data_IF_909197336113
#
_entry.id   IF_909197336113
#
_cell.length_a   1.000
_cell.length_b   1.000
_cell.length_c   1.000
_cell.angle_alpha   90.00
_cell.angle_beta   90.00
_cell.angle_gamma   90.00
#
_symmetry.space_group_name_H-M   'P 1'
#
loop_
_entity.id
_entity.type
_entity.pdbx_description
1 polymer ?
#
# COMPACT_ATOMS: atom_id res chain seq x y z
N UNK A 1 -24.79 18.32 16.76
CA UNK A 1 -24.35 16.52 15.51
C UNK A 1 -23.57 16.22 15.96
N UNK A 2 -23.05 15.51 16.87
CA UNK A 2 -22.40 14.29 16.81
C UNK A 2 -21.88 13.76 15.28
N UNK A 3 -20.79 14.05 14.38
CA UNK A 3 -20.70 13.70 13.47
C UNK A 3 -20.30 12.34 13.52
N UNK A 4 -20.65 11.24 13.21
CA UNK A 4 -20.27 9.49 13.69
C UNK A 4 -20.07 9.21 12.91
N UNK A 5 -19.32 10.26 11.39
CA UNK A 5 -18.18 9.71 10.60
C UNK A 5 -16.66 9.76 10.89
N UNK A 6 -16.15 10.12 11.74
CA UNK A 6 -14.54 9.78 12.17
C UNK A 6 -14.58 9.00 12.99
N UNK A 7 -14.60 7.50 12.44
CA UNK A 7 -14.56 6.45 12.96
C UNK A 7 -12.49 6.34 12.98
N UNK A 8 -12.41 6.45 14.40
CA UNK A 8 -10.75 6.57 14.78
C UNK A 8 -10.11 5.45 14.59
N UNK A 9 -9.58 4.74 12.87
CA UNK A 9 -9.04 3.45 12.67
C UNK A 9 -9.28 2.74 11.46
N UNK A 10 -9.76 3.86 10.38
CA UNK A 10 -10.05 3.65 9.00
C UNK A 10 -8.88 3.67 8.41
N UNK A 11 -8.23 2.47 7.84
CA UNK A 11 -6.41 2.45 7.25
C UNK A 11 -6.03 3.94 6.19
N UNK A 12 -6.30 4.69 6.44
CA UNK A 12 -6.01 5.87 5.83
C UNK A 12 -4.86 6.82 6.23
N UNK A 13 -4.03 5.40 6.00
CA UNK A 13 -2.59 6.38 6.71
C UNK A 13 -1.91 6.17 5.29
N UNK A 14 -0.67 6.95 5.45
CA UNK A 14 0.05 6.79 4.25
C UNK A 14 0.49 5.57 3.90
N UNK A 15 0.65 4.98 4.70
CA UNK A 15 1.57 3.99 4.52
C UNK A 15 1.15 2.55 3.75
N UNK A 16 -0.14 2.55 4.74
CA UNK A 16 -1.41 1.51 4.42
C UNK A 16 -1.61 1.57 2.68
N UNK A 17 -1.77 2.96 2.09
CA UNK A 17 -1.87 3.52 0.56
C UNK A 17 -0.91 3.36 -0.21
N UNK A 18 0.64 3.62 -0.04
CA UNK A 18 1.40 3.38 -0.42
C UNK A 18 2.02 1.98 -0.79
N UNK A 19 1.70 0.95 0.21
CA UNK A 19 1.71 -0.68 -0.18
C UNK A 19 0.82 -0.82 -0.99
N UNK A 20 -0.81 -0.54 -0.65
CA UNK A 20 -1.91 -1.04 -1.81
C UNK A 20 -1.47 -0.71 -3.43
N UNK A 21 -0.89 0.66 -3.85
CA UNK A 21 -0.68 1.13 -4.53
C UNK A 21 0.28 0.26 -5.57
N UNK A 22 1.38 0.21 -4.57
CA UNK A 22 2.68 -1.01 -5.26
C UNK A 22 2.29 -2.34 -5.43
N UNK A 23 1.30 -2.64 -4.25
CA UNK A 23 0.81 -4.07 -4.89
C UNK A 23 -0.24 -4.05 -6.00
N UNK A 24 -0.91 -3.07 -6.03
CA UNK A 24 -2.22 -3.35 -7.64
C UNK A 24 -0.88 -2.95 -8.55
N UNK A 25 -0.27 -1.93 -8.62
CA UNK A 25 0.62 -2.07 -9.77
C UNK A 25 1.19 -3.31 -10.19
N UNK A 26 2.07 -4.09 -9.30
CA UNK A 26 2.30 -5.53 -9.51
C UNK A 26 1.58 -6.52 -9.78
N UNK A 27 0.03 -6.48 -9.69
CA UNK A 27 -0.46 -7.62 -9.91
C UNK A 27 -1.01 -7.03 -11.25
N UNK A 28 -1.46 -5.86 -11.28
CA UNK A 28 -1.45 -5.60 -12.82
C UNK A 28 -0.58 -5.93 -13.97
N UNK A 29 0.94 -5.35 -13.59
CA UNK A 29 2.08 -5.77 -14.75
C UNK A 29 2.17 -7.50 -14.30
N UNK A 30 1.98 -7.66 -13.28
CA UNK A 30 2.17 -9.82 -13.20
C UNK A 30 0.71 -10.38 -14.54
N UNK A 31 -0.34 -10.06 -14.58
CA UNK A 31 -1.30 -10.00 -15.08
C UNK A 31 -0.93 -9.47 -17.02
N UNK A 32 -0.58 -8.33 -17.32
CA UNK A 32 -0.11 -8.02 -18.10
C UNK A 32 0.93 -9.14 -18.77
N UNK A 33 2.40 -9.45 -18.10
CA UNK A 33 3.36 -10.31 -18.75
C UNK A 33 3.20 -11.42 -18.76
N UNK A 34 2.18 -12.16 -18.03
CA UNK A 34 1.30 -13.19 -17.92
C UNK A 34 0.82 -13.53 -19.75
N UNK A 35 -0.18 -12.58 -19.88
CA UNK A 35 -0.83 -12.70 -20.91
C UNK A 35 -0.08 -12.28 -22.21
N UNK A 36 1.39 -11.51 -22.39
CA UNK A 36 2.36 -11.69 -22.99
C UNK A 36 3.16 -12.94 -23.26
N UNK A 37 3.22 -13.85 -22.68
CA UNK A 37 4.26 -15.03 -22.53
C UNK A 37 5.53 -14.62 -22.23
N UNK A 38 6.00 -13.66 -20.94
CA UNK A 38 7.27 -12.89 -20.70
C UNK A 38 7.77 -13.52 -19.47
N UNK A 39 7.66 -14.78 -18.77
CA UNK A 39 7.40 -15.15 -17.69
C UNK A 39 9.18 -14.23 -16.44
N UNK A 40 10.10 -14.01 -17.51
CA UNK A 40 11.20 -13.65 -16.41
C UNK A 40 10.14 -11.90 -15.93
N UNK A 41 9.61 -11.22 -16.92
CA UNK A 41 8.43 -10.01 -16.24
C UNK A 41 7.85 -10.40 -15.43
N UNK A 42 6.97 -11.91 -15.35
CA UNK A 42 6.07 -11.99 -14.54
C UNK A 42 7.01 -12.16 -13.15
N UNK A 43 8.17 -13.24 -12.91
CA UNK A 43 8.79 -13.02 -11.65
C UNK A 43 9.09 -12.12 -11.33
N UNK A 44 9.81 -10.63 -12.21
CA UNK A 44 9.60 -9.30 -11.69
C UNK A 44 8.81 -9.07 -10.98
N UNK A 45 7.60 -9.35 -11.56
CA UNK A 45 6.16 -8.22 -10.45
C UNK A 45 5.98 -8.98 -9.35
N UNK A 46 6.52 -10.23 -9.61
CA UNK A 46 6.34 -11.18 -8.21
C UNK A 46 7.27 -10.56 -6.88
N UNK A 47 8.93 -9.76 -7.57
CA UNK A 47 9.44 -9.44 -6.49
C UNK A 47 8.70 -8.14 -6.03
N UNK A 48 8.17 -7.54 -7.29
CA UNK A 48 8.02 -5.77 -6.63
C UNK A 48 6.55 -6.22 -6.01
N UNK A 49 5.46 -7.46 -6.12
CA UNK A 49 4.42 -7.10 -5.05
C UNK A 49 5.33 -7.43 -3.62
N UNK A 50 6.14 -8.45 -3.29
CA UNK A 50 6.63 -8.58 -2.32
C UNK A 50 6.94 -7.00 -1.48
N UNK A 51 8.09 -6.61 -2.25
CA UNK A 51 8.85 -5.08 -2.66
C UNK A 51 7.56 -3.94 -1.75
N UNK A 52 6.25 -3.96 -2.20
CA UNK A 52 4.98 -3.72 -2.12
C UNK A 52 4.33 -3.81 -0.76
N UNK A 53 4.55 -5.36 -0.37
CA UNK A 53 4.04 -5.58 0.94
C UNK A 53 4.71 -5.03 2.38
N UNK A 54 6.41 -5.03 1.78
CA UNK A 54 7.86 -4.73 3.23
C UNK A 54 7.28 -3.61 2.90
N UNK A 55 7.30 -2.15 2.18
CA UNK A 55 7.23 -0.97 2.32
C UNK A 55 5.89 -0.66 3.10
N UNK A 56 4.74 -1.35 3.03
CA UNK A 56 4.02 -1.25 4.28
C UNK A 56 4.79 -1.60 5.70
N UNK A 57 4.76 -2.04 6.18
CA UNK A 57 5.93 -2.21 7.20
C UNK A 57 7.07 -1.36 7.67
N UNK A 58 8.39 -0.77 6.46
CA UNK A 58 9.05 -0.33 6.86
C UNK A 58 8.01 1.31 7.16
N UNK A 59 7.27 1.61 6.33
CA UNK A 59 6.50 2.81 6.11
C UNK A 59 5.79 2.95 7.57
N UNK A 60 4.79 1.94 8.11
CA UNK A 60 4.51 1.99 9.66
C UNK A 60 5.62 2.23 10.46
N UNK A 61 7.18 1.20 10.20
CA UNK A 61 7.65 1.88 11.50
C UNK A 61 8.59 3.34 11.33
N UNK A 62 8.41 3.82 10.44
CA UNK A 62 8.83 5.08 10.10
C UNK A 62 8.05 5.96 11.07
N UNK A 63 6.98 5.68 11.30
CA UNK A 63 6.25 6.87 11.80
C UNK A 63 4.90 6.52 10.76
N UNK A 64 4.87 6.96 9.95
CA UNK A 64 3.38 6.88 8.81
C UNK A 64 2.14 5.93 8.57
N UNK A 65 2.24 5.09 9.50
CA UNK A 65 0.96 4.02 10.04
C UNK A 65 0.15 5.05 10.70
N UNK A 66 -1.22 4.49 10.77
CA UNK A 66 -2.43 4.94 11.15
C UNK A 66 -2.13 5.70 12.49
N UNK A 67 -1.51 5.15 13.73
CA UNK A 67 -1.17 5.64 14.56
C UNK A 67 0.68 5.90 14.84
N UNK A 68 1.22 6.28 13.81
CA UNK A 68 2.25 6.66 13.50
C UNK A 68 2.19 8.10 13.88
N UNK A 69 3.55 8.64 15.14
CA UNK A 69 3.81 9.94 15.27
C UNK A 69 4.09 10.98 14.31
N UNK A 70 4.32 10.53 13.48
CA UNK A 70 4.42 11.50 11.82
C UNK A 70 2.97 11.74 10.91
N UNK A 71 2.34 11.12 11.32
CA UNK A 71 0.44 11.02 10.61
C UNK A 71 -0.33 12.21 11.46
N UNK A 72 -0.67 13.31 11.24
CA UNK A 72 -1.57 13.75 11.55
C UNK A 72 -2.64 13.85 10.45
N UNK A 73 -4.09 13.29 11.37
CA UNK A 73 -4.80 13.36 10.07
C UNK A 73 -5.25 14.83 10.42
N UNK A 74 -5.93 15.00 8.47
CA UNK A 74 -5.90 16.38 8.64
C UNK A 74 -7.74 16.52 8.99
N UNK A 75 -8.09 17.60 10.19
CA UNK A 75 -9.30 17.63 10.58
C UNK A 75 -10.04 18.51 9.53
N UNK A 76 -10.88 17.97 8.95
CA UNK A 76 -11.78 18.66 7.87
C UNK A 76 -12.85 18.74 8.44
#
# INVERSE_FOLDING_TARGET
MSNATDEPGHGHSPAAWTAVVIMLVAISLGTLFFFLEMPALVWASVVLLVVGALSGWVLAKAGYGVNGPKYLPKQH
#
